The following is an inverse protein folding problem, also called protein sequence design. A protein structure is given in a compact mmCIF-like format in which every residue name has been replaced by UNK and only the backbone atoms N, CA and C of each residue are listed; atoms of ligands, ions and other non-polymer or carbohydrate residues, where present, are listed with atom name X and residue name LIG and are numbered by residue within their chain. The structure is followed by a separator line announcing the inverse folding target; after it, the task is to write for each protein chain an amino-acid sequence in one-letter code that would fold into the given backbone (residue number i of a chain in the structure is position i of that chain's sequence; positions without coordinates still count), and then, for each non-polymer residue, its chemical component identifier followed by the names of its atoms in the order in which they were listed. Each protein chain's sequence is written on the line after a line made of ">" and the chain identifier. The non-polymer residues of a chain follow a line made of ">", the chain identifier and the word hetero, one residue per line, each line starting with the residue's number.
data_IF_407248456830
#
_entry.id   IF_407248456830
#
_cell.length_a   1.000
_cell.length_b   1.000
_cell.length_c   1.000
_cell.angle_alpha   90.00
_cell.angle_beta   90.00
_cell.angle_gamma   90.00
#
_symmetry.space_group_name_H-M   'P 1'
#
loop_
_entity.id
_entity.type
_entity.pdbx_description
1 polymer ?
#
# COMPACT_ATOMS: atom_id res chain seq x y z
N UNK A 1 2.49 -7.93 21.24
CA UNK A 1 0.08 -7.46 21.17
C UNK A 1 -0.03 -7.67 19.32
N UNK A 2 -0.54 -8.17 18.71
CA UNK A 2 -1.44 -7.94 17.24
C UNK A 2 -2.68 -7.22 17.67
N UNK A 3 -2.65 -6.40 16.22
CA UNK A 3 -3.76 -5.47 16.23
C UNK A 3 -4.39 -6.07 14.54
N UNK A 4 -5.78 -6.08 14.71
CA UNK A 4 -6.48 -6.04 13.26
C UNK A 4 -7.50 -4.61 13.31
N UNK A 5 -6.99 -3.91 11.90
CA UNK A 5 -7.44 -2.74 11.62
C UNK A 5 -8.42 -3.21 10.27
N UNK A 6 -9.77 -3.27 10.69
CA UNK A 6 -10.39 -3.51 9.13
C UNK A 6 -10.38 -1.82 8.92
N UNK A 7 -10.39 -1.71 7.54
CA UNK A 7 -10.27 0.02 7.29
C UNK A 7 -11.90 0.50 6.03
N UNK A 8 -11.69 -0.82 4.70
CA UNK A 8 -12.69 -0.67 4.17
C UNK A 8 -13.54 -1.87 3.85
N UNK A 9 -14.63 -2.32 4.66
CA UNK A 9 -14.99 -3.30 4.64
C UNK A 9 -15.18 -4.17 3.37
N UNK A 10 -15.92 -5.29 3.32
CA UNK A 10 -16.05 -5.81 1.45
C UNK A 10 -17.01 -5.34 0.59
N UNK A 11 -17.08 -4.22 0.51
CA UNK A 11 -17.85 -3.10 -0.37
C UNK A 11 -17.59 -2.48 -1.28
N UNK A 12 -17.22 -2.02 -2.25
CA UNK A 12 -16.63 -2.00 -3.51
C UNK A 12 -16.96 -0.37 -3.64
N UNK A 13 -15.52 0.66 -2.70
CA UNK A 13 -15.75 1.39 -2.21
C UNK A 13 -14.66 2.51 -3.56
N UNK A 14 -15.34 3.64 -4.33
CA UNK A 14 -14.39 4.71 -5.28
C UNK A 14 -13.34 5.06 -4.16
N UNK A 15 -12.35 5.92 -5.35
CA UNK A 15 -11.17 6.48 -4.96
C UNK A 15 -11.43 7.59 -5.33
N UNK A 16 -11.51 8.36 -3.95
CA UNK A 16 -11.28 9.98 -3.89
C UNK A 16 -10.70 10.67 -3.60
N UNK A 17 -9.99 11.90 -4.39
CA UNK A 17 -8.41 12.35 -3.95
C UNK A 17 -8.76 12.97 -2.36
N UNK A 18 -7.86 12.47 -1.70
CA UNK A 18 -7.62 13.25 -0.53
C UNK A 18 -8.27 12.27 0.28
N UNK A 19 -9.05 11.00 0.38
CA UNK A 19 -9.94 10.65 1.24
C UNK A 19 -9.11 10.07 2.69
N UNK A 20 -9.19 10.67 3.35
CA UNK A 20 -8.69 9.68 4.62
C UNK A 20 -9.39 8.69 5.13
N UNK A 21 -9.30 7.42 4.92
CA UNK A 21 -9.85 6.29 5.75
C UNK A 21 -9.72 6.23 7.10
N UNK A 22 -8.05 6.23 8.06
CA UNK A 22 -8.11 5.94 9.25
C UNK A 22 -6.96 6.66 9.41
N UNK A 23 -6.41 6.90 11.05
CA UNK A 23 -5.09 7.53 11.27
C UNK A 23 -4.74 6.35 12.42
N UNK A 24 -3.99 5.42 11.84
CA UNK A 24 -3.42 4.41 12.35
C UNK A 24 -2.19 5.19 13.44
N UNK A 25 -2.34 4.42 14.69
CA UNK A 25 -1.10 5.28 15.86
C UNK A 25 0.23 4.53 16.02
N UNK A 26 0.21 3.74 14.97
CA UNK A 26 1.57 2.44 14.80
C UNK A 26 1.67 1.82 13.75
N UNK A 27 2.14 1.52 12.90
CA UNK A 27 2.24 0.33 12.33
C UNK A 27 3.83 -0.02 12.56
N UNK A 28 3.85 -1.55 13.45
CA UNK A 28 4.86 -2.33 13.92
C UNK A 28 6.20 -2.95 12.57
N UNK A 29 6.50 -3.37 13.43
CA UNK A 29 7.95 -3.82 12.59
C UNK A 29 7.30 -4.71 11.61
N UNK A 30 6.22 -5.99 11.83
CA UNK A 30 6.00 -6.94 11.16
C UNK A 30 4.46 -6.58 10.79
N UNK A 31 3.89 -6.63 9.79
CA UNK A 31 2.40 -6.29 9.45
C UNK A 31 2.30 -6.74 8.18
N UNK A 32 1.15 -6.68 7.73
CA UNK A 32 0.29 -6.83 6.47
C UNK A 32 -0.63 -6.12 6.22
N UNK A 33 -0.76 -5.39 4.74
CA UNK A 33 -1.75 -4.59 4.07
C UNK A 33 -2.38 -5.67 3.54
N UNK A 34 -3.90 -5.68 2.83
CA UNK A 34 -4.00 -6.47 1.94
C UNK A 34 -5.49 -5.69 1.57
N UNK A 35 -5.91 -5.61 0.57
CA UNK A 35 -6.71 -4.83 0.02
C UNK A 35 -7.02 -5.58 -1.88
N UNK A 36 -8.36 -5.54 -2.00
CA UNK A 36 -8.84 -5.33 -3.11
C UNK A 36 -8.92 -4.22 -3.92
N UNK A 37 -8.45 -4.45 -5.20
CA UNK A 37 -8.54 -3.18 -6.62
C UNK A 37 -8.57 -3.65 -7.54
N UNK A 38 -9.88 -2.97 -8.11
CA UNK A 38 -10.64 -2.99 -9.65
C UNK A 38 -10.44 -1.77 -10.32
N UNK A 39 -9.49 -1.73 -11.22
CA UNK A 39 -9.05 -0.48 -12.11
C UNK A 39 -10.36 -0.34 -13.66
N UNK A 40 -10.95 0.40 -13.52
CA UNK A 40 -12.22 0.47 -14.65
C UNK A 40 -11.15 1.36 -15.42
N UNK A 41 -10.56 2.29 -15.71
CA UNK A 41 -9.49 2.80 -16.73
C UNK A 41 -7.61 2.99 -16.23
N UNK A 42 -7.18 2.92 -17.27
CA UNK A 42 -5.63 3.37 -16.78
C UNK A 42 -5.67 4.90 -16.78
N UNK A 43 -4.41 5.49 -16.16
CA UNK A 43 -4.24 6.82 -16.45
C UNK A 43 -4.34 7.39 -18.02
N UNK A 44 -4.71 8.35 -18.24
CA UNK A 44 -3.79 8.75 -19.44
C UNK A 44 -2.38 9.18 -19.56
N UNK A 45 -1.83 9.58 -18.38
CA UNK A 45 -0.31 10.04 -18.83
C UNK A 45 0.15 9.62 -16.99
N UNK A 46 1.08 9.21 -16.67
CA UNK A 46 1.72 8.77 -15.25
C UNK A 46 1.22 7.89 -14.36
N UNK A 47 0.97 8.50 -12.62
CA UNK A 47 0.92 7.87 -12.00
C UNK A 47 -0.37 8.37 -11.22
N UNK A 48 -1.69 7.95 -11.10
CA UNK A 48 -2.75 7.84 -10.14
C UNK A 48 -3.24 7.10 -8.95
N UNK A 49 -3.05 7.58 -8.17
CA UNK A 49 -3.26 7.32 -6.82
C UNK A 49 -4.20 6.20 -6.13
N UNK A 50 -3.65 5.07 -5.54
CA UNK A 50 -4.66 3.74 -5.35
C UNK A 50 -4.63 3.91 -3.79
N UNK A 51 -3.93 4.25 -3.44
CA UNK A 51 -3.83 3.80 -1.57
C UNK A 51 -2.41 4.47 -1.39
N UNK A 52 -2.31 5.02 0.26
CA UNK A 52 -1.16 5.87 0.67
C UNK A 52 -1.15 5.33 1.90
N UNK A 53 -0.11 5.09 2.94
CA UNK A 53 0.29 5.07 4.14
C UNK A 53 1.51 6.00 4.23
N UNK A 54 1.00 6.85 5.10
CA UNK A 54 2.38 8.04 5.95
C UNK A 54 1.76 8.55 6.51
N UNK A 55 3.28 9.17 7.52
CA UNK A 55 2.48 10.10 7.84
C UNK A 55 2.62 11.67 7.68
N UNK A 56 3.17 11.68 6.39
CA UNK A 56 3.50 12.91 5.78
C UNK A 56 2.28 13.84 5.34
N UNK A 57 1.53 15.06 6.05
CA UNK A 57 0.56 15.57 5.91
C UNK A 57 0.39 16.90 4.65
N UNK A 58 1.49 16.59 3.70
CA UNK A 58 1.24 17.33 2.54
C UNK A 58 2.32 16.96 1.78
N UNK A 59 2.81 18.02 0.44
CA UNK A 59 3.29 17.66 -0.70
C UNK A 59 5.27 17.93 -0.26
N UNK A 60 5.20 18.97 1.16
CA UNK A 60 5.91 19.77 1.83
C UNK A 60 6.60 18.87 2.53
N UNK A 61 5.90 18.01 3.08
CA UNK A 61 6.48 17.66 4.37
C UNK A 61 7.97 16.53 4.10
N UNK A 62 8.35 16.25 5.09
CA UNK A 62 9.76 15.36 5.20
C UNK A 62 9.62 14.22 5.86
N UNK A 63 8.72 13.64 5.68
CA UNK A 63 8.43 12.38 6.34
C UNK A 63 8.01 10.94 5.99
N UNK A 64 8.02 9.84 6.16
CA UNK A 64 7.86 8.48 5.48
C UNK A 64 6.65 7.98 5.03
N UNK A 65 7.35 7.97 4.39
CA UNK A 65 6.26 7.04 2.70
C UNK A 65 6.54 5.60 3.38
N UNK A 66 5.64 4.64 3.97
CA UNK A 66 5.24 3.52 4.64
C UNK A 66 5.30 2.07 3.75
N UNK A 67 4.15 2.89 3.09
CA UNK A 67 4.01 2.04 1.84
C UNK A 67 2.51 2.76 0.68
N UNK A 68 3.02 2.78 -0.38
CA UNK A 68 1.72 3.68 -1.08
C UNK A 68 1.83 2.68 -2.66
N UNK A 69 0.42 2.67 -3.39
CA UNK A 69 0.40 2.02 -4.67
C UNK A 69 -0.19 2.67 -5.36
N UNK A 70 0.58 2.91 -6.86
CA UNK A 70 -0.11 4.10 -7.83
C UNK A 70 -0.26 3.02 -9.21
N UNK A 71 -1.61 3.18 -9.97
CA UNK A 71 -1.56 2.70 -11.16
C UNK A 71 -1.07 3.56 -12.12
N UNK A 72 -0.30 3.52 -13.39
CA UNK A 72 0.68 4.03 -14.54
C UNK A 72 -0.30 3.53 -15.30
N UNK A 73 -0.07 4.54 -16.27
CA UNK A 73 -0.73 4.80 -17.82
C UNK A 73 -0.46 3.59 -18.50
N UNK A 74 0.58 2.73 -18.53
CA UNK A 74 0.88 1.42 -19.46
C UNK A 74 0.24 0.14 -18.34
N UNK A 75 -0.57 0.46 -17.23
CA UNK A 75 -1.45 -0.44 -16.60
C UNK A 75 -0.44 -1.08 -15.58
N UNK A 76 1.19 -1.15 -15.29
CA UNK A 76 1.90 -1.48 -14.29
C UNK A 76 1.07 -0.70 -12.85
N UNK A 77 1.43 -1.35 -11.70
CA UNK A 77 1.22 -0.89 -10.53
C UNK A 77 2.95 -0.58 -10.20
N UNK A 78 2.96 0.45 -9.20
CA UNK A 78 4.14 0.92 -8.38
C UNK A 78 3.62 0.95 -7.31
N UNK A 79 4.56 -0.02 -6.49
CA UNK A 79 3.98 -0.19 -5.34
C UNK A 79 5.54 0.35 -4.59
N UNK A 80 5.43 1.41 -3.77
CA UNK A 80 6.77 1.79 -2.76
C UNK A 80 6.42 1.38 -1.48
N UNK A 81 7.25 0.87 -0.89
CA UNK A 81 7.69 0.79 0.63
C UNK A 81 8.94 1.84 0.96
N UNK A 82 8.52 1.86 2.63
CA UNK A 82 10.24 2.12 3.53
C UNK A 82 10.88 0.86 3.61
N UNK A 83 12.20 1.01 3.08
CA UNK A 83 13.19 -0.21 2.78
C UNK A 83 14.29 0.20 2.96
N UNK A 84 15.42 -0.51 4.01
CA UNK A 84 16.64 -0.03 4.10
C UNK A 84 17.15 1.30 3.94
N UNK A 85 16.16 2.33 4.64
CA UNK A 85 16.55 3.44 4.49
C UNK A 85 15.60 4.42 3.66
N UNK A 86 15.16 3.64 2.73
CA UNK A 86 14.80 4.59 1.31
C UNK A 86 13.26 4.38 1.46
N UNK A 87 12.68 5.51 1.85
CA UNK A 87 11.27 5.63 1.84
C UNK A 87 10.43 5.47 0.51
N UNK A 88 11.15 5.34 -0.72
CA UNK A 88 10.73 5.69 -2.26
C UNK A 88 11.31 4.03 -2.56
N UNK A 89 11.84 3.24 -2.04
CA UNK A 89 12.17 1.69 -2.57
C UNK A 89 10.54 1.11 -3.16
N UNK A 90 11.29 0.71 -4.49
CA UNK A 90 9.58 0.43 -5.43
C UNK A 90 10.11 -0.87 -6.32
N UNK A 91 8.79 -1.26 -5.85
CA UNK A 91 8.73 -2.40 -7.63
C UNK A 91 7.67 -2.19 -8.38
N UNK A 92 7.66 -2.16 -9.87
CA UNK A 92 6.93 -2.16 -10.57
C UNK A 92 6.20 -3.82 -11.11
N UNK A 93 4.62 -3.86 -10.99
CA UNK A 93 4.31 -5.01 -11.64
C UNK A 93 4.43 -5.29 -13.34
N UNK A 94 3.55 -6.06 -13.91
CA UNK A 94 3.77 -6.55 -15.00
C UNK A 94 2.00 -5.39 -15.02
N UNK A 95 1.54 -5.34 -15.94
CA UNK A 95 0.32 -4.56 -16.61
C UNK A 95 -0.65 -5.35 -15.82
N UNK A 96 -1.47 -5.13 -15.20
CA UNK A 96 -2.62 -5.55 -14.89
C UNK A 96 -3.98 -5.46 -15.62
N UNK A 97 -5.19 -6.50 -15.50
CA UNK A 97 -6.27 -6.21 -16.01
C UNK A 97 -7.07 -5.25 -15.73
N UNK A 98 -7.94 -4.67 -16.62
CA UNK A 98 -8.84 -3.36 -16.16
C UNK A 98 -10.04 -4.37 -16.15
N UNK A 99 -10.94 -3.73 -15.21
CA UNK A 99 -12.54 -4.37 -14.42
C UNK A 99 -12.55 -5.86 -14.23
N UNK A 100 -11.50 -6.40 -13.08
CA UNK A 100 -11.00 -7.34 -12.82
C UNK A 100 -10.23 -6.77 -11.04
N UNK A 101 -10.82 -7.62 -10.05
CA UNK A 101 -10.76 -7.62 -8.99
C UNK A 101 -9.01 -8.22 -8.95
N UNK A 102 -8.15 -7.53 -8.74
CA UNK A 102 -6.55 -7.85 -7.95
C UNK A 102 -6.55 -7.74 -6.54
N UNK A 103 -5.82 -8.81 -5.99
CA UNK A 103 -6.09 -8.69 -4.43
C UNK A 103 -4.06 -8.20 -4.76
N UNK A 104 -4.05 -7.79 -3.98
CA UNK A 104 -2.79 -6.78 -3.18
C UNK A 104 -2.18 -6.97 -1.88
N UNK A 105 -1.48 -7.90 -1.38
CA UNK A 105 -0.35 -8.02 -0.10
C UNK A 105 0.29 -7.20 0.09
N UNK A 106 0.95 -6.38 0.62
CA UNK A 106 2.30 -5.88 1.36
C UNK A 106 2.64 -6.08 2.56
N UNK A 107 3.75 -6.77 2.64
CA UNK A 107 3.79 -7.41 4.45
C UNK A 107 5.42 -7.13 4.51
N UNK A 108 5.68 -7.34 5.89
CA UNK A 108 6.77 -7.49 6.21
C UNK A 108 7.10 -8.18 7.67
N UNK A 109 7.80 -9.65 7.34
CA UNK A 109 8.05 -10.72 8.89
C UNK A 109 8.89 -10.87 8.69
N UNK A 110 9.49 -10.97 10.18
CA UNK A 110 10.50 -12.01 10.68
C UNK A 110 10.73 -12.92 10.69
N UNK A 111 11.73 -14.01 9.50
CA UNK A 111 12.17 -15.03 9.75
C UNK A 111 13.85 -15.27 10.02
N UNK A 112 13.60 -16.63 10.48
CA UNK A 112 15.05 -16.57 10.92
C UNK A 112 16.13 -15.29 11.29
N UNK A 113 15.33 -14.53 12.27
CA UNK A 113 16.35 -13.14 12.78
C UNK A 113 16.15 -12.61 11.56
N UNK A 114 15.74 -12.31 10.66
CA UNK A 114 15.50 -11.51 9.13
C UNK A 114 14.51 -11.44 8.90
N UNK A 115 13.89 -9.46 8.65
CA UNK A 115 12.83 -8.67 8.39
C UNK A 115 12.91 -9.14 6.94
N UNK A 116 11.79 -9.43 6.70
CA UNK A 116 11.33 -9.53 5.00
C UNK A 116 10.57 -8.92 4.81
N UNK A 117 10.16 -8.20 3.46
CA UNK A 117 9.52 -7.33 2.64
C UNK A 117 9.22 -8.02 1.55
N UNK A 118 7.78 -8.30 1.66
CA UNK A 118 7.27 -8.86 0.70
C UNK A 118 5.94 -8.39 -0.34
N UNK A 119 5.93 -8.90 -1.25
CA UNK A 119 4.55 -8.22 -2.63
C UNK A 119 3.78 -9.38 -2.85
N UNK A 120 2.51 -9.66 -2.77
CA UNK A 120 2.00 -11.13 -3.37
C UNK A 120 0.78 -9.87 -4.36
N UNK A 121 0.41 -10.31 -5.02
CA UNK A 121 -0.71 -10.23 -6.34
C UNK A 121 -1.39 -11.74 -6.50
N UNK A 122 -2.70 -11.36 -6.31
CA UNK A 122 -3.88 -13.26 -5.99
C UNK A 122 -3.36 -14.32 -5.42
N UNK A 123 -2.21 -13.54 -4.28
CA UNK A 123 -1.67 -14.80 -3.94
C UNK A 123 -0.55 -15.18 -3.70
N UNK A 124 0.36 -14.99 -5.14
CA UNK A 124 1.37 -15.08 -5.94
C UNK A 124 2.09 -13.99 -5.44
N UNK A 125 3.57 -14.76 -4.84
CA UNK A 125 4.49 -13.85 -4.58
C UNK A 125 5.24 -13.15 -5.60
N UNK A 126 5.52 -12.21 -5.87
CA UNK A 126 6.17 -10.79 -7.43
C UNK A 126 7.57 -10.38 -6.78
N UNK A 127 7.29 -10.04 -5.39
CA UNK A 127 8.65 -9.39 -4.75
C UNK A 127 9.01 -9.89 -3.35
N UNK A 128 10.71 -10.09 -3.15
CA UNK A 128 10.75 -10.50 -2.12
C UNK A 128 12.39 -9.40 -1.72
N UNK A 129 12.04 -8.79 -0.70
CA UNK A 129 13.33 -8.27 -0.38
C UNK A 129 13.88 -8.41 1.09
N UNK A 130 15.01 -8.28 1.69
CA UNK A 130 15.65 -8.15 2.87
C UNK A 130 15.20 -6.30 3.16
N UNK A 131 14.95 -6.15 4.38
CA UNK A 131 14.83 -5.27 5.01
C UNK A 131 15.73 -5.18 6.14
N UNK A 132 16.80 -4.98 6.16
CA UNK A 132 17.82 -4.50 7.73
C UNK A 132 17.60 -3.21 8.32
N UNK A 133 17.33 -2.75 7.99
CA UNK A 133 16.58 -1.28 8.33
C UNK A 133 14.86 -1.12 8.39
N UNK A 134 14.90 -2.12 9.03
CA UNK A 134 13.14 -2.13 9.33
C UNK A 134 13.23 -1.65 10.72
N UNK A 135 12.11 -0.58 10.88
CA UNK A 135 11.50 0.44 11.80
C UNK A 135 9.91 0.46 12.08
N UNK A 136 9.14 0.89 12.99
CA UNK A 136 7.74 1.40 13.56
C UNK A 136 8.01 2.90 13.55
N UNK A 137 6.66 2.63 12.74
CA UNK A 137 5.88 3.73 12.19
C UNK A 137 5.05 4.57 13.09
N UNK A 138 4.94 5.77 13.45
CA UNK A 138 3.61 6.04 14.08
C UNK A 138 3.19 7.24 13.20
N UNK A 139 1.49 7.20 14.18
CA UNK A 139 0.58 8.96 13.30
C UNK A 139 0.43 8.19 11.90
N UNK A 140 -0.11 6.97 11.18
CA UNK A 140 0.07 6.76 10.01
C UNK A 140 -1.26 7.25 9.03
N UNK A 141 -1.85 7.98 8.55
CA UNK A 141 -3.13 8.65 7.64
C UNK A 141 -2.61 7.62 6.70
N UNK A 142 -3.87 7.19 6.79
CA UNK A 142 -4.39 5.79 5.27
C UNK A 142 -5.05 6.20 4.42
N UNK A 143 -4.93 6.88 2.93
CA UNK A 143 -5.54 7.42 2.07
C UNK A 143 -6.36 6.13 0.92
N UNK A 144 -7.62 6.37 0.57
CA UNK A 144 -7.83 6.07 -0.55
C UNK A 144 -8.04 6.65 -1.70
N UNK A 145 -6.58 6.69 -2.55
CA UNK A 145 -6.32 8.05 -3.57
C UNK A 145 -5.96 8.74 -2.19
N UNK A 146 -4.49 9.32 -2.35
CA UNK A 146 -3.66 10.97 -1.81
C UNK A 146 -4.34 11.70 -2.35
N UNK A 147 -3.21 13.32 -2.26
CA UNK A 147 -3.77 14.85 -2.67
C UNK A 147 -3.17 14.61 -4.08
N UNK A 148 -2.50 13.83 -5.10
CA UNK A 148 -2.57 13.15 -6.07
C UNK A 148 -3.80 13.18 -7.14
N UNK A 149 -3.52 12.57 -8.31
CA UNK A 149 -4.80 12.62 -9.11
C UNK A 149 -5.46 10.93 -8.82
N UNK A 150 -6.40 10.81 -8.38
CA UNK A 150 -7.69 9.50 -8.25
C UNK A 150 -7.05 8.38 -9.21
N UNK A 151 -6.81 7.03 -8.91
CA UNK A 151 -7.07 6.10 -9.91
C UNK A 151 -8.33 6.05 -10.29
N UNK A 152 -8.84 6.10 -11.32
CA UNK A 152 -10.45 5.58 -11.93
C UNK A 152 -10.32 3.99 -11.63
N UNK A 153 -10.92 3.57 -10.62
CA UNK A 153 -11.36 2.49 -9.59
C UNK A 153 -11.90 2.28 -8.37
N UNK A 154 -12.34 1.02 -7.84
CA UNK A 154 -12.82 0.85 -6.24
C UNK A 154 -11.69 0.21 -5.76
N UNK A 155 -11.91 0.31 -4.54
CA UNK A 155 -11.42 -0.60 -3.87
C UNK A 155 -12.12 -1.21 -2.73
N UNK A 156 -12.07 -2.71 -1.61
CA UNK A 156 -12.88 -3.15 -1.22
C UNK A 156 -11.45 -4.08 -0.09
N UNK A 157 -12.27 -4.21 0.95
CA UNK A 157 -11.75 -5.59 2.03
C UNK A 157 -10.11 -5.28 2.22
N UNK A 158 -10.33 -3.81 2.25
CA UNK A 158 -8.90 -3.05 2.95
C UNK A 158 -8.80 -3.04 4.35
N UNK A 159 -7.23 -3.95 4.81
CA UNK A 159 -7.54 -4.34 6.34
C UNK A 159 -6.05 -4.41 6.70
N UNK A 160 -5.58 -3.89 7.88
CA UNK A 160 -3.63 -4.21 8.22
C UNK A 160 -3.92 -4.99 9.49
N UNK A 161 -3.06 -5.92 9.14
CA UNK A 161 -2.80 -6.72 10.68
C UNK A 161 -1.20 -6.45 11.14
N UNK A 162 -1.47 -5.66 12.22
CA UNK A 162 -0.35 -4.95 12.60
C UNK A 162 0.61 -5.72 14.12
N UNK A 163 1.67 -5.96 13.67
CA UNK A 163 2.83 -7.00 15.08
C UNK A 163 2.61 -8.74 14.46
N UNK A 164 2.83 -9.50 15.42
CA UNK A 164 3.02 -10.74 14.73
C UNK A 164 1.76 -11.56 14.47
N UNK A 165 1.12 -11.78 13.17
CA UNK A 165 0.23 -13.00 13.50
C UNK A 165 0.39 -14.54 13.97
#
# INVERSE_FOLDING_TARGET
>A
MSTFYQLVENIATPLVIGKILSVLPTIEKEYLVSFDYYPNSFPYVGFYSVIRFTNIAGPNDNEYNVSSVYLHSNGSLLISSFINGNGFRYYNTYAIALKQWINIEISQSLKCGIYIYRIKLNGTVVYLEVNDQSQRFQNIRVYASDFTLPSDGLIKNLYVFNGNA
#
